data_IF_367699985121
#
_entry.id   IF_367699985121
#
_cell.length_a   1.000
_cell.length_b   1.000
_cell.length_c   1.000
_cell.angle_alpha   90.00
_cell.angle_beta   90.00
_cell.angle_gamma   90.00
#
_symmetry.space_group_name_H-M   'P 1'
#
loop_
_entity.id
_entity.type
_entity.pdbx_description
1 polymer ?
#
# COMPACT_ATOMS: atom_id res chain seq x y z
N UNK A 1 -28.19 -16.64 -28.61
CA UNK A 1 -28.71 -17.12 -27.19
C UNK A 1 -26.99 -17.45 -26.62
N UNK A 2 -26.51 -16.30 -26.20
CA UNK A 2 -25.35 -16.14 -25.55
C UNK A 2 -25.43 -16.76 -24.18
N UNK A 3 -24.95 -17.83 -23.41
CA UNK A 3 -24.97 -18.33 -22.03
C UNK A 3 -24.09 -17.61 -21.19
N UNK A 4 -24.76 -16.40 -20.22
CA UNK A 4 -23.61 -16.16 -19.46
C UNK A 4 -24.05 -17.06 -18.23
N UNK A 5 -23.26 -17.87 -17.85
CA UNK A 5 -22.91 -18.56 -17.00
C UNK A 5 -22.22 -17.61 -15.64
N UNK A 6 -23.71 -16.76 -15.01
CA UNK A 6 -23.25 -16.10 -14.05
C UNK A 6 -23.00 -16.80 -12.71
N UNK A 7 -21.39 -17.02 -12.68
CA UNK A 7 -21.35 -18.50 -11.44
C UNK A 7 -21.29 -17.14 -10.23
N UNK A 8 -21.28 -17.75 -8.66
CA UNK A 8 -20.66 -17.02 -7.91
C UNK A 8 -19.92 -16.05 -7.86
N UNK A 9 -20.15 -14.57 -7.34
CA UNK A 9 -19.29 -13.17 -7.80
C UNK A 9 -18.10 -14.35 -6.91
N UNK A 10 -16.46 -13.99 -7.34
CA UNK A 10 -15.55 -14.59 -6.54
C UNK A 10 -15.22 -13.76 -5.05
N UNK A 11 -14.38 -14.58 -3.77
CA UNK A 11 -14.30 -14.09 -2.75
C UNK A 11 -13.69 -12.92 -2.67
N UNK A 12 -14.02 -11.94 -2.04
CA UNK A 12 -12.71 -11.20 -1.75
C UNK A 12 -11.27 -11.14 -2.61
N UNK A 13 -10.88 -12.03 -1.27
CA UNK A 13 -9.39 -12.66 -1.32
C UNK A 13 -9.01 -13.26 -2.68
N UNK A 14 -9.79 -13.82 -3.28
CA UNK A 14 -9.54 -14.06 -4.72
C UNK A 14 -9.75 -12.78 -5.67
N UNK A 15 -10.76 -12.31 -5.80
CA UNK A 15 -11.07 -10.69 -6.76
C UNK A 15 -9.51 -9.88 -6.03
N UNK A 16 -8.97 -9.99 -5.50
CA UNK A 16 -7.87 -9.03 -4.59
C UNK A 16 -6.63 -9.33 -5.87
N UNK A 17 -6.27 -11.23 -5.26
CA UNK A 17 -5.43 -11.67 -6.25
C UNK A 17 -5.26 -11.29 -7.53
N UNK A 18 -6.59 -11.61 -8.35
CA UNK A 18 -6.79 -11.66 -9.66
C UNK A 18 -6.33 -9.89 -10.52
N UNK A 19 -6.56 -9.22 -9.52
CA UNK A 19 -5.93 -7.76 -10.19
C UNK A 19 -4.46 -7.69 -9.89
N UNK A 20 -3.50 -8.47 -9.75
CA UNK A 20 -2.06 -8.43 -9.93
C UNK A 20 -1.86 -9.74 -10.94
N UNK A 21 -2.60 -10.47 -11.76
CA UNK A 21 -2.86 -10.83 -12.45
C UNK A 21 -3.25 -10.38 -14.10
N UNK A 22 -3.59 -9.01 -13.77
CA UNK A 22 -4.38 -8.53 -14.74
C UNK A 22 -3.12 -8.41 -16.48
N UNK A 23 -3.84 -7.75 -17.36
CA UNK A 23 -2.56 -7.03 -18.43
C UNK A 23 -2.07 -5.96 -18.47
N UNK A 24 -2.40 -5.33 -17.20
CA UNK A 24 -1.79 -4.16 -16.90
C UNK A 24 -1.33 -4.12 -15.30
N UNK A 25 -0.25 -3.44 -14.57
CA UNK A 25 0.00 -3.88 -13.09
C UNK A 25 -1.62 -3.18 -12.53
N UNK A 26 -1.44 -3.23 -11.14
CA UNK A 26 -2.98 -3.27 -10.50
C UNK A 26 -2.09 -1.39 -9.80
N UNK A 27 -2.21 -0.25 -10.38
CA UNK A 27 -2.04 0.63 -9.53
C UNK A 27 -2.83 0.62 -8.43
N UNK A 28 -2.16 0.43 -6.80
CA UNK A 28 -2.97 0.57 -5.57
C UNK A 28 -2.30 1.81 -5.00
N UNK A 29 -3.01 3.06 -5.06
CA UNK A 29 -3.02 4.32 -4.53
C UNK A 29 -3.74 4.04 -3.07
N UNK A 30 -2.56 5.17 -1.88
CA UNK A 30 -2.86 5.00 -0.78
C UNK A 30 -3.41 6.24 0.17
N UNK A 31 -4.55 5.25 0.85
CA UNK A 31 -4.99 6.49 2.02
C UNK A 31 -4.65 6.55 3.41
N UNK A 32 -5.06 7.53 3.75
CA UNK A 32 -4.45 8.19 5.26
C UNK A 32 -5.59 8.11 6.47
N UNK A 33 -6.72 8.64 5.46
CA UNK A 33 -7.65 8.90 6.41
C UNK A 33 -9.47 8.09 5.73
N UNK A 34 -10.71 8.37 5.90
CA UNK A 34 -11.62 7.55 5.67
C UNK A 34 -12.14 8.88 4.60
N UNK A 35 -11.79 10.13 4.39
CA UNK A 35 -11.88 10.79 3.61
C UNK A 35 -11.37 10.61 2.19
N UNK A 36 -9.80 10.72 2.29
CA UNK A 36 -8.79 10.39 1.02
C UNK A 36 -9.60 8.70 0.62
N UNK A 37 -9.64 7.86 1.79
CA UNK A 37 -10.21 6.58 1.21
C UNK A 37 -12.00 6.65 0.30
N UNK A 38 -12.58 7.08 0.34
CA UNK A 38 -13.80 7.53 -0.18
C UNK A 38 -13.47 8.17 -1.28
N UNK A 39 -12.93 9.45 -1.35
CA UNK A 39 -12.42 9.50 -2.77
C UNK A 39 -12.14 9.04 -3.32
N UNK A 40 -10.75 7.98 -3.56
CA UNK A 40 -10.44 7.57 -4.44
C UNK A 40 -11.06 6.11 -4.63
N UNK A 41 -12.21 5.92 -3.74
CA UNK A 41 -12.92 4.48 -4.41
C UNK A 41 -14.36 5.76 -5.49
N UNK A 42 -14.13 6.90 -4.86
CA UNK A 42 -15.84 6.76 -5.62
C UNK A 42 -15.06 7.23 -7.22
N UNK A 43 -13.75 8.14 -7.31
CA UNK A 43 -12.87 7.64 -8.05
C UNK A 43 -13.12 6.70 -9.26
N UNK A 44 -12.90 5.55 -9.03
CA UNK A 44 -13.20 4.16 -9.58
C UNK A 44 -12.07 2.93 -9.32
N UNK A 45 -11.47 3.55 -8.27
CA UNK A 45 -10.16 2.38 -8.07
C UNK A 45 -10.83 1.27 -7.54
N UNK A 46 -10.43 0.33 -7.85
CA UNK A 46 -10.79 -1.43 -7.58
C UNK A 46 -10.26 -1.40 -6.07
N UNK A 47 -9.00 -1.13 -6.05
CA UNK A 47 -8.21 -1.38 -4.54
C UNK A 47 -7.57 -0.22 -4.03
N UNK A 48 -7.77 -0.33 -2.83
CA UNK A 48 -7.08 0.97 -2.27
C UNK A 48 -5.75 0.42 -1.14
N UNK A 49 -4.94 1.06 -0.95
CA UNK A 49 -4.15 0.83 0.20
C UNK A 49 -3.74 1.97 1.64
N UNK A 50 -3.40 1.88 2.26
CA UNK A 50 -3.02 2.33 3.60
C UNK A 50 -1.48 2.56 3.40
N UNK A 51 -1.39 3.83 3.70
CA UNK A 51 0.07 4.48 4.55
C UNK A 51 0.15 4.65 5.41
N UNK A 52 1.32 3.65 6.21
CA UNK A 52 2.00 3.99 7.47
C UNK A 52 2.23 5.47 7.75
N UNK A 53 3.06 5.86 6.77
CA UNK A 53 3.67 7.03 6.82
C UNK A 53 2.56 8.38 7.16
N UNK A 54 1.73 8.23 6.29
CA UNK A 54 0.31 9.04 6.53
C UNK A 54 -0.65 9.13 7.46
N UNK A 55 -0.72 7.89 7.56
CA UNK A 55 -1.58 7.48 9.16
C UNK A 55 -0.61 7.98 10.18
N UNK A 56 0.29 8.14 10.51
CA UNK A 56 1.13 8.55 11.40
C UNK A 56 1.12 10.16 11.33
N UNK A 57 1.81 10.60 10.40
CA UNK A 57 1.76 12.15 10.09
C UNK A 57 0.53 12.83 10.71
N UNK A 58 -0.70 12.56 10.15
CA UNK A 58 -1.58 13.05 10.08
C UNK A 58 -2.19 12.51 11.69
N UNK A 59 -1.78 11.65 13.23
CA UNK A 59 -1.80 11.75 13.85
C UNK A 59 -0.64 12.12 14.79
N UNK A 60 0.32 12.92 14.60
CA UNK A 60 1.34 13.30 14.77
C UNK A 60 2.26 12.32 15.84
N UNK A 61 2.11 10.87 15.60
CA UNK A 61 2.79 10.14 15.70
C UNK A 61 4.08 9.81 14.86
N UNK A 62 5.59 9.06 15.44
CA UNK A 62 6.51 8.64 14.75
C UNK A 62 6.08 7.42 13.71
N UNK A 63 6.49 7.10 12.43
CA UNK A 63 6.04 6.25 11.60
C UNK A 63 7.36 4.80 12.37
N UNK A 64 6.55 3.69 11.50
CA UNK A 64 7.86 2.51 11.60
C UNK A 64 7.98 1.94 13.33
N UNK A 65 7.17 2.45 14.22
CA UNK A 65 7.60 2.32 15.49
C UNK A 65 6.36 1.60 16.27
N UNK A 66 5.48 0.97 15.28
CA UNK A 66 4.22 0.37 15.71
C UNK A 66 3.28 1.38 16.58
N UNK A 67 3.57 2.87 16.75
CA UNK A 67 2.80 3.80 17.48
C UNK A 67 1.63 3.92 17.04
N UNK A 68 0.81 3.48 15.64
CA UNK A 68 -0.08 3.84 14.75
C UNK A 68 -0.85 2.68 14.98
N UNK A 69 -0.77 1.47 15.40
CA UNK A 69 -1.35 0.54 15.70
C UNK A 69 -3.10 0.21 15.42
N UNK A 70 -3.50 0.64 16.70
CA UNK A 70 -4.65 1.25 17.08
C UNK A 70 -5.55 2.23 16.26
N UNK A 71 -4.66 2.80 15.86
CA UNK A 71 -5.26 4.18 15.13
C UNK A 71 -5.66 2.98 13.21
N UNK A 72 -4.32 2.12 12.91
CA UNK A 72 -4.43 1.72 11.72
C UNK A 72 -5.94 0.61 11.83
N UNK A 73 -5.71 0.05 12.54
CA UNK A 73 -6.80 -1.14 12.93
C UNK A 73 -8.15 -0.78 12.93
N UNK A 74 -8.16 0.56 13.87
CA UNK A 74 -9.25 1.69 13.52
C UNK A 74 -10.33 2.14 11.89
N UNK A 75 -8.83 3.03 11.25
CA UNK A 75 -8.87 3.55 9.65
C UNK A 75 -9.69 1.78 8.82
N UNK A 76 -8.56 0.58 9.20
CA UNK A 76 -9.13 -0.15 8.26
C UNK A 76 -10.08 -0.89 8.48
N UNK A 77 -11.00 -1.37 9.86
CA UNK A 77 -12.19 -1.29 10.08
C UNK A 77 -13.81 -0.33 9.27
N UNK A 78 -13.02 0.67 9.22
CA UNK A 78 -14.18 2.01 8.70
C UNK A 78 -13.86 2.05 7.31
N UNK A 79 -12.36 1.73 6.65
CA UNK A 79 -12.61 1.73 5.04
C UNK A 79 -12.96 0.48 4.17
N UNK A 80 -12.68 -0.85 5.22
CA UNK A 80 -13.27 -1.88 4.12
C UNK A 80 -14.85 -2.50 4.42
N UNK A 81 -15.34 -1.22 4.47
CA UNK A 81 -17.13 -1.11 4.25
C UNK A 81 -17.12 -0.52 3.13
N UNK A 82 -16.52 0.11 2.49
CA UNK A 82 -16.49 0.67 1.08
C UNK A 82 -16.27 -0.15 -0.22
N UNK A 83 -17.19 0.15 -0.99
CA UNK A 83 -17.33 -0.96 -2.30
C UNK A 83 -16.13 -0.86 -3.22
N UNK A 84 -14.92 -1.31 -2.61
CA UNK A 84 -13.56 -1.55 -3.11
C UNK A 84 -12.59 -2.74 -2.20
N UNK A 85 -11.45 -3.22 -2.78
CA UNK A 85 -10.67 -4.11 -1.69
C UNK A 85 -9.52 -3.53 -1.21
N UNK A 86 -9.70 -3.64 -0.03
CA UNK A 86 -8.43 -2.96 0.69
C UNK A 86 -7.48 -3.54 1.67
N UNK A 87 -5.96 -3.10 1.54
CA UNK A 87 -4.88 -3.75 1.65
C UNK A 87 -4.36 -2.58 2.46
N UNK A 88 -3.70 -3.46 3.75
CA UNK A 88 -3.61 -2.29 5.06
C UNK A 88 -1.76 -2.57 4.96
N UNK A 89 -1.34 -1.39 5.42
CA UNK A 89 0.46 -1.48 5.38
C UNK A 89 0.36 -1.45 6.98
N UNK A 90 1.00 -2.43 7.66
CA UNK A 90 1.28 -2.84 9.12
C UNK A 90 2.34 -2.32 9.69
N UNK A 91 3.61 -2.04 9.04
CA UNK A 91 4.70 -1.90 9.76
C UNK A 91 5.25 -3.13 9.53
N UNK A 92 6.07 -3.22 10.68
CA UNK A 92 6.87 -4.65 11.04
C UNK A 92 5.53 -5.57 11.45
N UNK A 93 4.50 -5.07 11.35
CA UNK A 93 3.48 -6.13 11.93
C UNK A 93 2.81 -6.12 13.26
N UNK A 94 3.13 -4.83 13.93
CA UNK A 94 2.32 -4.14 15.42
C UNK A 94 2.58 -5.33 16.68
N UNK A 95 3.87 -6.40 16.34
CA UNK A 95 4.20 -7.06 17.08
C UNK A 95 5.66 -7.66 17.16
N UNK A 96 6.00 -8.11 18.49
CA UNK A 96 7.67 -8.84 18.06
C UNK A 96 7.36 -10.26 18.38
N UNK A 97 6.49 -11.04 18.45
CA UNK A 97 6.14 -12.49 17.92
C UNK A 97 5.69 -12.74 16.75
N UNK A 98 5.37 -13.70 15.84
CA UNK A 98 5.29 -14.18 14.91
C UNK A 98 3.47 -14.18 14.83
N UNK A 99 3.08 -14.97 16.43
CA UNK A 99 1.50 -15.03 16.63
C UNK A 99 1.17 -13.72 16.83
N UNK A 100 1.82 -12.84 17.39
CA UNK A 100 0.76 -11.40 17.56
C UNK A 100 1.20 -10.91 16.43
N UNK A 101 1.86 -10.93 15.47
CA UNK A 101 1.55 -10.23 14.02
C UNK A 101 0.29 -10.76 13.23
N UNK A 102 0.27 -12.27 13.31
CA UNK A 102 -1.01 -13.18 12.56
C UNK A 102 -1.87 -13.10 13.51
N UNK A 103 -2.09 -12.81 14.65
CA UNK A 103 -3.23 -12.13 15.44
C UNK A 103 -3.77 -10.77 14.87
N UNK A 104 -2.67 -9.63 14.76
CA UNK A 104 -3.47 -8.58 14.00
C UNK A 104 -3.65 -8.62 12.29
N UNK A 105 -3.38 -9.46 11.65
CA UNK A 105 -3.88 -9.80 10.16
C UNK A 105 -5.11 -10.75 10.54
N UNK A 106 -5.23 -11.43 11.34
CA UNK A 106 -6.06 -12.08 11.30
C UNK A 106 -7.90 -11.21 11.95
N UNK A 107 -7.11 -10.04 12.63
CA UNK A 107 -7.93 -9.10 13.00
C UNK A 107 -8.61 -7.87 12.04
N UNK A 108 -7.44 -7.99 10.52
CA UNK A 108 -7.80 -7.38 9.94
C UNK A 108 -8.53 -7.81 8.65
N UNK A 109 -8.30 -9.49 8.39
CA UNK A 109 -9.20 -10.17 8.04
C UNK A 109 -10.48 -9.94 8.47
N UNK A 110 -11.13 -10.20 9.33
CA UNK A 110 -12.22 -10.55 10.10
C UNK A 110 -13.42 -8.88 9.86
N UNK A 111 -11.92 -7.92 9.31
CA UNK A 111 -12.59 -6.77 9.22
C UNK A 111 -12.80 -6.45 7.81
N UNK A 112 -12.70 -7.43 7.00
CA UNK A 112 -12.78 -7.53 5.34
C UNK A 112 -11.73 -6.83 4.52
N UNK A 113 -10.45 -6.56 5.23
CA UNK A 113 -9.00 -6.74 4.60
C UNK A 113 -8.36 -7.26 3.57
N UNK A 114 -8.17 -7.66 2.12
CA UNK A 114 -7.85 -8.38 1.93
C UNK A 114 -6.31 -8.74 1.72
N UNK A 115 -5.45 -7.76 2.20
CA UNK A 115 -4.16 -8.04 2.08
C UNK A 115 -3.37 -6.92 3.13
N UNK A 116 -2.23 -7.15 3.41
CA UNK A 116 -1.98 -6.72 4.12
C UNK A 116 -0.33 -6.36 3.43
N UNK A 117 0.80 -5.52 4.24
CA UNK A 117 2.40 -4.86 3.87
C UNK A 117 2.65 -5.29 5.01
N UNK A 118 4.12 -6.10 5.10
CA UNK A 118 4.68 -5.99 6.20
C UNK A 118 5.98 -6.09 5.94
N UNK A 119 7.10 -4.83 6.38
CA UNK A 119 8.01 -4.71 6.09
C UNK A 119 9.13 -5.45 7.32
N UNK A 120 10.61 -5.39 6.57
CA UNK A 120 11.08 -6.36 7.92
C UNK A 120 12.23 -4.98 7.88
N UNK A 121 11.92 -3.89 7.71
CA UNK A 121 13.18 -2.65 8.37
C UNK A 121 12.25 -2.12 9.54
N UNK A 122 13.74 -2.02 10.51
CA UNK A 122 13.41 -1.71 11.80
C UNK A 122 13.33 -0.21 12.05
N UNK A 123 13.26 0.35 13.33
CA UNK A 123 13.49 1.80 13.84
C UNK A 123 14.69 2.18 14.02
N UNK A 124 15.53 1.24 14.06
CA UNK A 124 17.03 1.68 14.20
C UNK A 124 17.74 1.21 12.91
N UNK A 125 17.36 1.75 11.84
CA UNK A 125 17.70 1.58 10.84
C UNK A 125 18.59 0.19 10.12
N UNK A 126 18.26 -0.86 10.55
CA UNK A 126 18.61 -2.04 10.41
C UNK A 126 17.42 -2.94 9.85
N UNK A 127 17.71 -3.91 9.36
CA UNK A 127 17.10 -5.10 8.64
C UNK A 127 16.56 -6.35 10.03
N UNK A 128 15.38 -6.61 9.74
CA UNK A 128 15.05 -7.82 10.47
C UNK A 128 15.68 -9.06 10.13
N UNK A 129 16.30 -9.61 11.20
CA UNK A 129 16.68 -11.14 10.49
C UNK A 129 15.52 -12.15 9.72
N UNK A 130 16.34 -12.48 8.67
CA UNK A 130 15.60 -13.01 7.99
C UNK A 130 14.48 -14.13 8.14
N UNK A 131 15.56 -14.70 9.18
CA UNK A 131 14.77 -16.23 9.72
C UNK A 131 13.52 -15.87 10.55
N UNK A 132 13.38 -14.64 11.46
CA UNK A 132 12.20 -13.66 11.83
C UNK A 132 11.42 -13.30 11.03
N UNK A 133 11.49 -12.73 9.86
CA UNK A 133 10.27 -12.40 9.19
C UNK A 133 9.92 -13.62 7.64
N UNK A 134 10.54 -14.40 7.35
CA UNK A 134 9.76 -16.03 6.86
C UNK A 134 9.14 -16.04 7.91
N UNK A 135 9.19 -16.53 9.73
CA UNK A 135 8.34 -17.21 10.55
C UNK A 135 7.04 -15.85 10.80
N UNK A 136 7.33 -14.70 10.46
CA UNK A 136 6.54 -13.57 10.69
C UNK A 136 5.08 -14.33 9.47
N UNK A 137 5.46 -14.68 8.27
CA UNK A 137 4.80 -14.46 6.82
C UNK A 137 4.31 -15.88 7.06
N UNK A 138 4.91 -16.18 7.43
CA UNK A 138 4.87 -18.23 7.85
C UNK A 138 3.27 -18.32 9.11
N UNK A 139 3.25 -17.70 10.02
CA UNK A 139 2.30 -17.50 10.65
C UNK A 139 0.97 -16.78 10.51
N UNK A 140 1.47 -15.45 9.67
CA UNK A 140 -0.13 -15.00 8.95
C UNK A 140 -0.46 -16.53 8.26
N UNK A 141 0.05 -16.64 6.98
CA UNK A 141 -0.39 -17.60 6.29
C UNK A 141 -0.61 -18.69 6.74
N UNK A 142 -0.45 -19.52 8.12
CA UNK A 142 -1.12 -20.64 8.34
C UNK A 142 -2.68 -20.02 9.37
N UNK A 143 -2.76 -19.32 9.57
CA UNK A 143 -3.52 -18.36 10.83
C UNK A 143 -4.79 -17.83 9.62
N UNK A 144 -4.31 -17.16 8.51
CA UNK A 144 -5.31 -16.61 7.46
C UNK A 144 -4.62 -16.68 6.19
N UNK A 145 -5.15 -17.85 5.57
CA UNK A 145 -4.45 -18.63 4.12
C UNK A 145 -4.53 -17.51 3.23
N UNK A 146 -6.17 -16.94 3.52
CA UNK A 146 -6.84 -16.10 1.80
C UNK A 146 -5.91 -14.82 1.39
N UNK A 147 -5.55 -14.23 2.92
CA UNK A 147 -5.37 -12.64 3.06
C UNK A 147 -3.57 -12.68 2.52
N UNK A 148 -3.54 -11.53 1.47
CA UNK A 148 -2.86 -11.58 0.33
C UNK A 148 -1.46 -11.16 1.39
N UNK A 149 -0.55 -11.85 1.41
CA UNK A 149 0.80 -11.09 1.74
C UNK A 149 1.95 -10.27 1.08
N UNK A 150 1.72 -9.27 1.01
CA UNK A 150 2.79 -8.25 0.17
C UNK A 150 4.00 -7.97 1.04
N UNK A 151 5.05 -8.68 1.12
CA UNK A 151 5.77 -8.97 1.95
C UNK A 151 6.99 -8.23 1.65
N UNK A 152 7.27 -6.67 2.01
CA UNK A 152 8.34 -5.72 1.81
C UNK A 152 9.63 -6.05 2.34
N UNK A 153 10.71 -6.01 1.46
CA UNK A 153 12.33 -5.68 2.07
C UNK A 153 12.80 -4.23 1.79
N UNK A 154 13.16 -3.64 2.61
CA UNK A 154 13.65 -2.54 2.69
C UNK A 154 15.11 -1.99 2.76
N UNK A 155 15.69 -3.30 2.25
CA UNK A 155 16.76 -3.32 1.45
C UNK A 155 17.64 -1.86 1.04
N UNK A 156 16.69 -0.90 -0.03
CA UNK A 156 16.72 -0.40 -0.93
C UNK A 156 16.49 0.87 0.16
N UNK A 157 15.19 1.18 0.56
CA UNK A 157 14.84 2.19 1.52
C UNK A 157 15.51 2.14 2.54
N UNK A 158 15.78 1.76 3.28
CA UNK A 158 16.77 1.99 4.98
C UNK A 158 18.60 2.88 3.99
N UNK A 159 18.56 2.35 2.94
CA UNK A 159 20.18 3.11 2.08
C UNK A 159 19.52 4.42 1.29
N UNK A 160 18.52 4.64 0.52
CA UNK A 160 17.55 5.94 0.16
C UNK A 160 17.21 6.89 1.55
N UNK A 161 16.99 6.27 2.50
CA UNK A 161 16.83 7.53 3.53
C UNK A 161 17.80 7.81 4.43
N UNK A 162 18.68 6.78 4.75
CA UNK A 162 19.87 7.27 5.18
C UNK A 162 21.09 7.45 4.64
N UNK A 163 20.78 7.97 3.54
CA UNK A 163 22.13 8.47 2.48
C UNK A 163 22.82 7.55 1.98
N UNK A 164 22.91 5.95 2.28
CA UNK A 164 23.99 5.20 1.76
C UNK A 164 23.50 4.70 0.81
N UNK A 165 24.77 3.55 0.45
CA UNK A 165 24.51 2.95 -0.86
C UNK A 165 23.51 1.53 -0.85
N UNK A 166 22.60 1.14 -1.78
CA UNK A 166 21.88 0.25 -1.43
C UNK A 166 22.60 -1.26 -1.80
N UNK A 167 22.25 -2.68 -1.03
CA UNK A 167 22.76 -3.74 -1.28
C UNK A 167 23.39 -4.03 -1.97
N UNK A 168 23.80 -5.22 -3.05
CA UNK A 168 23.85 -5.70 -4.03
C UNK A 168 22.07 -6.47 -4.35
N UNK A 169 21.93 -6.64 -5.58
CA UNK A 169 20.61 -6.64 -5.96
C UNK A 169 20.13 -8.73 -5.60
N UNK A 170 21.64 -8.92 -5.61
CA UNK A 170 21.61 -10.51 -4.81
C UNK A 170 21.24 -10.81 -3.10
N UNK A 171 21.81 -9.53 -2.14
CA UNK A 171 21.57 -9.77 -1.21
C UNK A 171 19.69 -9.24 -0.94
N UNK A 172 18.97 -8.64 -1.86
CA UNK A 172 17.88 -8.61 -2.34
C UNK A 172 17.10 -9.75 -2.54
N UNK A 173 17.61 -10.25 -3.39
CA UNK A 173 17.26 -11.36 -4.37
C UNK A 173 17.03 -12.61 -3.07
N UNK A 174 17.61 -13.01 -2.35
CA UNK A 174 18.29 -13.77 -1.22
C UNK A 174 17.14 -13.77 -0.31
N UNK A 175 16.33 -12.45 -0.18
CA UNK A 175 15.48 -12.24 0.87
C UNK A 175 14.22 -12.49 0.65
N UNK A 176 13.96 -11.90 -0.71
CA UNK A 176 12.99 -12.02 -1.52
C UNK A 176 12.85 -13.57 -1.86
N UNK A 177 13.59 -14.33 -2.33
CA UNK A 177 13.35 -15.91 -2.17
C UNK A 177 12.60 -16.26 -1.13
N UNK A 178 13.45 -16.39 -0.18
CA UNK A 178 12.91 -16.60 1.19
C UNK A 178 11.54 -16.22 1.79
N UNK A 179 11.02 -15.16 0.93
CA UNK A 179 9.94 -14.73 2.13
C UNK A 179 8.62 -15.28 1.07
N UNK A 180 8.94 -15.46 -0.39
CA UNK A 180 8.28 -16.25 -0.98
C UNK A 180 8.46 -17.95 -0.86
N UNK A 181 9.26 -18.68 -0.47
CA UNK A 181 9.23 -19.93 0.19
C UNK A 181 8.37 -19.86 1.63
N UNK A 182 8.41 -19.11 2.38
CA UNK A 182 7.74 -18.52 3.57
C UNK A 182 5.92 -18.56 2.88
N UNK A 183 5.61 -18.15 2.05
CA UNK A 183 4.20 -18.46 1.61
C UNK A 183 3.87 -16.66 1.12
N UNK A 184 4.57 -15.93 1.07
CA UNK A 184 4.05 -14.37 0.72
C UNK A 184 3.49 -14.76 -0.99
N UNK A 185 2.83 -13.74 -0.83
CA UNK A 185 1.92 -13.87 -2.27
C UNK A 185 2.02 -12.79 -3.18
N UNK A 186 3.22 -11.42 -2.48
CA UNK A 186 3.46 -10.58 -3.72
C UNK A 186 4.99 -9.68 -2.84
N UNK A 187 5.54 -9.27 -3.46
CA UNK A 187 7.11 -8.66 -3.26
C UNK A 187 6.83 -7.48 -3.41
N UNK A 188 7.37 -6.20 -2.33
CA UNK A 188 7.46 -5.06 -2.17
C UNK A 188 8.79 -4.42 -2.24
N UNK A 189 9.79 -4.01 -3.11
CA UNK A 189 11.15 -3.08 -3.03
C UNK A 189 10.86 -1.70 -2.82
N UNK A 190 10.52 -1.20 -2.13
CA UNK A 190 10.46 0.45 -2.11
C UNK A 190 12.05 1.34 -2.19
N UNK A 191 11.95 2.48 -2.90
CA UNK A 191 12.90 3.08 -3.79
C UNK A 191 14.17 1.49 -4.59
N UNK A 192 13.82 0.76 -4.23
CA UNK A 192 14.36 0.01 -6.24
C UNK A 192 13.79 0.96 -7.76
N UNK A 193 14.78 1.33 -7.96
CA UNK A 193 14.61 3.23 -9.09
C UNK A 193 15.13 2.23 -10.14
N UNK A 194 16.69 1.51 -10.01
CA UNK A 194 17.15 1.21 -11.52
C UNK A 194 16.50 -0.09 -12.44
N UNK A 195 15.98 0.42 -13.24
CA UNK A 195 15.08 -0.36 -14.38
C UNK A 195 15.60 -1.66 -15.13
N UNK A 196 16.62 -1.55 -14.89
CA UNK A 196 17.25 -3.12 -14.96
C UNK A 196 17.68 -4.04 -13.69
N UNK A 197 17.73 -3.65 -12.56
CA UNK A 197 17.17 -4.68 -11.39
C UNK A 197 16.06 -4.61 -11.05
N UNK A 198 15.03 -3.69 -11.48
CA UNK A 198 13.67 -4.11 -11.48
C UNK A 198 12.84 -5.13 -12.54
N UNK A 199 13.76 -5.39 -13.84
CA UNK A 199 13.16 -6.04 -14.77
C UNK A 199 13.84 -7.22 -14.58
N UNK A 200 14.87 -7.31 -14.09
CA UNK A 200 15.52 -8.68 -13.40
C UNK A 200 14.84 -8.93 -12.30
N UNK A 201 14.39 -8.50 -11.42
CA UNK A 201 13.78 -9.19 -10.16
C UNK A 201 12.22 -9.46 -10.81
N UNK A 202 11.65 -9.02 -11.43
CA UNK A 202 10.55 -8.93 -11.93
C UNK A 202 10.30 -10.42 -12.78
N UNK A 203 11.66 -10.09 -13.73
CA UNK A 203 11.57 -11.86 -14.83
C UNK A 203 11.61 -13.14 -13.92
N UNK A 204 12.57 -12.77 -12.06
CA UNK A 204 12.76 -13.77 -11.76
C UNK A 204 11.52 -14.09 -10.75
N UNK A 205 10.77 -13.69 -10.19
CA UNK A 205 9.87 -13.55 -9.93
C UNK A 205 8.74 -14.52 -10.42
N UNK A 206 8.42 -14.71 -11.32
CA UNK A 206 7.98 -15.51 -12.54
C UNK A 206 6.25 -15.44 -11.85
N UNK A 207 5.35 -15.89 -11.03
CA UNK A 207 4.17 -15.87 -11.17
C UNK A 207 3.62 -14.72 -10.01
N UNK A 208 5.11 -14.49 -8.84
CA UNK A 208 4.87 -13.77 -7.61
C UNK A 208 4.66 -12.59 -8.16
N UNK A 209 4.43 -11.60 -7.79
CA UNK A 209 4.05 -9.69 -8.45
C UNK A 209 4.88 -9.31 -7.28
N UNK A 210 5.93 -8.47 -8.37
CA UNK A 210 6.34 -7.57 -8.29
C UNK A 210 5.64 -5.99 -7.86
N UNK A 211 5.96 -5.86 -6.63
CA UNK A 211 5.32 -4.39 -6.44
C UNK A 211 6.52 -3.05 -5.89
N UNK A 212 6.39 -2.18 -6.87
CA UNK A 212 7.12 -1.09 -6.99
C UNK A 212 6.30 0.02 -6.18
N UNK A 213 7.66 1.05 -5.86
CA UNK A 213 7.11 2.14 -4.98
C UNK A 213 7.13 3.18 -5.93
N UNK A 214 5.85 3.88 -6.57
CA UNK A 214 6.16 5.04 -7.66
C UNK A 214 7.07 6.53 -7.23
N UNK A 215 7.92 6.50 -7.95
CA UNK A 215 8.81 7.89 -8.26
C UNK A 215 8.65 8.54 -8.90
N UNK A 216 7.99 10.02 -8.66
CA UNK A 216 7.72 10.93 -9.60
C UNK A 216 9.37 11.37 -10.37
N UNK A 217 9.01 11.59 -11.61
CA UNK A 217 10.27 11.77 -12.19
C UNK A 217 11.45 10.61 -12.52
N UNK A 218 10.77 9.60 -12.03
CA UNK A 218 11.63 8.19 -12.02
C UNK A 218 11.33 7.10 -13.02
N UNK A 219 10.13 7.09 -13.17
CA UNK A 219 9.18 6.23 -13.20
C UNK A 219 8.01 7.20 -14.27
N UNK A 220 7.38 6.10 -15.36
CA UNK A 220 5.87 6.21 -15.58
C UNK A 220 5.40 4.72 -15.01
N UNK A 221 4.16 4.91 -15.37
CA UNK A 221 3.18 3.63 -15.02
C UNK A 221 3.41 2.59 -15.86
N UNK A 222 3.39 3.10 -17.54
CA UNK A 222 4.05 2.37 -18.82
C UNK A 222 4.90 1.94 -19.06
N UNK A 223 5.90 2.38 -18.18
CA UNK A 223 7.57 1.56 -18.44
C UNK A 223 7.59 0.83 -17.41
N UNK A 224 7.49 0.70 -15.88
CA UNK A 224 6.43 -0.07 -14.88
C UNK A 224 6.26 -1.22 -15.44
N UNK A 225 4.94 -1.53 -16.40
CA UNK A 225 4.06 -2.36 -16.90
C UNK A 225 4.82 -3.29 -18.23
N UNK A 226 6.28 -2.40 -18.47
CA UNK A 226 7.28 -3.14 -20.11
C UNK A 226 8.15 -3.98 -19.10
N UNK A 227 8.24 -3.57 -17.90
CA UNK A 227 9.29 -4.20 -17.04
C UNK A 227 8.87 -5.31 -16.29
N UNK A 228 7.30 -6.00 -16.39
CA UNK A 228 7.24 -7.23 -15.60
C UNK A 228 6.63 -6.32 -14.67
N UNK A 229 6.67 -5.30 -13.70
CA UNK A 229 5.81 -5.02 -12.53
C UNK A 229 4.35 -5.49 -12.28
N UNK A 230 3.84 -5.68 -11.64
CA UNK A 230 2.69 -6.14 -11.30
C UNK A 230 1.67 -5.28 -10.41
N UNK A 231 2.76 -5.02 -9.35
CA UNK A 231 1.79 -4.14 -8.50
C UNK A 231 2.26 -2.61 -8.48
N UNK A 232 1.74 -1.37 -8.62
CA UNK A 232 2.34 0.28 -8.38
C UNK A 232 1.63 0.85 -7.12
N UNK A 233 2.56 0.96 -5.76
CA UNK A 233 1.95 1.77 -4.72
C UNK A 233 2.50 3.05 -4.54
N UNK A 234 1.75 4.19 -4.54
CA UNK A 234 2.00 5.41 -4.42
C UNK A 234 2.67 5.55 -2.80
N UNK A 235 2.55 4.74 -1.88
CA UNK A 235 3.18 4.79 -0.65
C UNK A 235 2.47 6.62 0.19
N UNK A 236 3.09 7.39 0.74
CA UNK A 236 2.77 8.51 1.66
C UNK A 236 3.10 9.69 0.00
N UNK A 237 2.87 9.30 -1.31
CA UNK A 237 2.87 10.24 -2.25
C UNK A 237 1.82 11.31 -1.86
N UNK A 238 0.66 10.68 -1.68
CA UNK A 238 -0.56 11.75 -2.24
C UNK A 238 -0.65 12.03 -1.07
N UNK A 239 -0.61 11.57 0.22
CA UNK A 239 -0.50 12.36 1.80
C UNK A 239 0.15 13.67 1.38
N UNK A 240 1.71 13.91 0.66
CA UNK A 240 2.68 14.56 0.85
C UNK A 240 2.30 15.29 -0.17
N UNK A 241 1.66 14.94 -1.06
CA UNK A 241 0.99 15.94 -2.48
C UNK A 241 -0.14 16.89 -2.12
N UNK A 242 -1.18 16.45 -1.11
CA UNK A 242 -1.87 16.88 -0.54
C UNK A 242 -1.97 17.82 0.40
N UNK A 243 -0.91 18.04 1.28
CA UNK A 243 -0.04 18.51 2.30
C UNK A 243 0.59 20.14 1.72
N UNK A 244 1.30 19.51 0.62
CA UNK A 244 1.70 21.00 -0.27
C UNK A 244 1.13 21.42 -0.53
N UNK A 245 0.18 21.33 -1.54
CA UNK A 245 -0.95 22.12 -1.94
C UNK A 245 -1.64 22.68 -1.08
N UNK A 246 -2.28 22.28 0.04
CA UNK A 246 -2.97 22.65 1.34
C UNK A 246 -2.63 23.61 1.66
N UNK A 247 -0.56 23.95 2.10
CA UNK A 247 0.12 24.53 2.68
C UNK A 247 0.07 25.97 1.29
N UNK A 248 0.40 25.66 0.43
CA UNK A 248 0.54 26.40 -0.90
C UNK A 248 -0.58 27.31 -1.16
N UNK A 249 -1.63 26.59 -1.05
CA UNK A 249 -2.82 27.52 -1.27
C UNK A 249 -2.86 28.24 -0.36
N UNK A 250 -3.10 28.00 0.94
CA UNK A 250 -2.94 28.72 1.89
C UNK A 250 -2.31 30.12 2.31
N UNK A 251 -1.14 30.11 1.98
CA UNK A 251 0.08 30.65 1.64
C UNK A 251 0.07 31.72 0.63
N UNK A 252 -0.61 31.52 -0.93
CA UNK A 252 -0.74 32.20 -2.07
C UNK A 252 -1.76 33.23 -1.75
N UNK A 253 -2.69 32.51 -0.62
CA UNK A 253 -3.91 33.33 0.12
C UNK A 253 -3.40 34.60 0.36
N UNK A 254 -2.54 34.60 1.27
CA UNK A 254 -1.75 35.89 2.21
C UNK A 254 -0.88 36.78 1.59
N UNK A 255 -0.73 36.49 0.30
CA UNK A 255 0.75 36.47 -0.33
C UNK A 255 0.13 37.07 -1.71
N UNK A 256 -0.73 37.93 -2.51
CA UNK A 256 -1.36 37.92 -3.91
C UNK A 256 -0.22 38.35 -4.42
N UNK A 257 0.50 37.69 -5.87
CA UNK A 257 1.80 38.05 -6.56
C UNK A 257 2.81 37.06 -6.45
N UNK A 258 2.83 36.13 -5.33
CA UNK A 258 3.57 34.86 -5.73
C UNK A 258 2.88 34.13 -6.67
N UNK A 259 3.57 33.67 -8.33
CA UNK A 259 2.96 32.53 -8.87
C UNK A 259 2.44 31.57 -7.73
N UNK A 260 1.21 31.34 -7.42
CA UNK A 260 0.67 30.11 -6.73
C UNK A 260 0.52 29.09 -7.67
N UNK A 261 0.75 27.78 -7.50
CA UNK A 261 0.12 26.57 -8.48
C UNK A 261 -1.42 26.93 -8.25
N UNK A 262 -2.26 28.02 -8.24
CA UNK A 262 -3.12 28.33 -7.95
C UNK A 262 -4.22 28.43 -8.98
N UNK A 263 -4.00 28.36 -10.06
CA UNK A 263 -5.19 28.04 -11.25
C UNK A 263 -5.80 26.59 -11.49
N UNK A 264 -5.19 25.81 -10.32
CA UNK A 264 -5.99 24.57 -10.03
C UNK A 264 -7.26 25.17 -8.74
N UNK A 265 -7.66 26.20 -8.25
CA UNK A 265 -8.48 26.32 -7.34
C UNK A 265 -9.70 26.11 -7.71
N UNK A 266 -9.83 26.55 -8.80
CA UNK A 266 -11.05 26.57 -9.44
C UNK A 266 -11.93 25.07 -9.60
N UNK A 267 -10.95 24.07 -9.79
CA UNK A 267 -11.48 22.48 -9.77
C UNK A 267 -10.81 21.93 -8.27
N UNK A 268 -10.90 22.60 -7.15
CA UNK A 268 -11.41 21.53 -6.05
C UNK A 268 -13.11 21.31 -5.58
N UNK A 269 -12.88 20.26 -5.21
CA UNK A 269 -14.18 19.66 -4.39
C UNK A 269 -15.09 20.83 -3.82
N UNK A 270 -16.55 20.66 -4.35
CA UNK A 270 -17.47 21.52 -3.56
C UNK A 270 -17.23 21.53 -2.33
N UNK A 271 -17.85 22.04 -1.40
CA UNK A 271 -18.38 22.07 -0.24
C UNK A 271 -19.08 21.09 0.36
N UNK A 272 -20.53 20.69 -0.54
CA UNK A 272 -21.28 20.19 -0.57
C UNK A 272 -20.51 18.27 -1.28
N UNK A 273 -20.12 17.94 -1.56
CA UNK A 273 -19.29 16.90 -2.51
C UNK A 273 -18.11 16.41 -1.39
N UNK A 274 -17.31 17.19 -0.61
CA UNK A 274 -16.27 17.17 0.76
C UNK A 274 -17.49 16.49 1.50
N UNK A 275 -18.23 17.39 2.03
CA UNK A 275 -19.44 16.62 3.30
C UNK A 275 -19.66 15.55 2.88
N UNK A 276 -20.14 15.11 1.60
CA UNK A 276 -20.76 13.81 1.08
C UNK A 276 -20.00 12.57 1.28
N UNK A 277 -18.76 12.58 1.39
CA UNK A 277 -17.13 11.94 1.51
C UNK A 277 -18.02 10.86 2.45
N UNK A 278 -18.24 11.58 4.13
CA UNK A 278 -18.99 11.04 4.83
C UNK A 278 -19.71 9.87 4.81
N UNK A 279 -21.05 10.32 4.17
CA UNK A 279 -21.90 9.56 3.48
C UNK A 279 -21.84 8.02 3.04
N UNK A 280 -20.80 7.97 3.14
CA UNK A 280 -20.25 6.47 2.24
C UNK A 280 -19.48 4.99 3.67
N UNK A 281 -19.84 5.75 4.68
CA UNK A 281 -19.43 4.91 6.35
C UNK A 281 -20.65 4.96 7.02
N UNK A 282 -21.41 5.73 6.63
CA UNK A 282 -23.11 5.89 7.26
C UNK A 282 -24.11 5.31 6.98
N UNK A 283 -24.36 4.76 5.10
CA UNK A 283 -25.38 3.75 5.21
C UNK A 283 -25.42 2.55 5.25
N UNK A 284 -26.22 1.94 5.31
CA UNK A 284 -26.11 0.66 5.18
C UNK A 284 -25.65 0.21 4.05
N UNK A 285 -25.32 -0.92 3.75
CA UNK A 285 -24.17 -1.24 2.97
C UNK A 285 -25.17 -1.53 1.68
N UNK A 286 -24.70 -1.89 0.51
CA UNK A 286 -25.68 -1.90 -0.76
C UNK A 286 -26.01 -3.41 -0.31
N UNK A 287 -27.67 -3.21 -0.39
CA UNK A 287 -28.77 -4.25 -0.17
C UNK A 287 -28.75 -4.89 -1.75
#
# INVERSE_FOLDING_TARGET
MTDTSDGPAPDRHTAFRRLHHGDRPLLLPNAWDHASAAALVRRGFPAIGTTSLGVAAAAGLPDATGATRDGTIALARGIARLPALVTVDIEGGFGERPEEVAAVAAELDRAGVVGVNIEDGRPDGTLAPLARQCAVIEAVKDRVPGLFVNARTDTHWLAAIGGGTPPSLATTAERIEAYVRAGADGIFVPALVDEHNIGALAGDLDETPLNILFTPGRHTYERLAELGVRRISCGSLLFRAALDHAVELAWSIAHPGVPARADQAADLPGYAEARSLADDFTGAGPT
#
